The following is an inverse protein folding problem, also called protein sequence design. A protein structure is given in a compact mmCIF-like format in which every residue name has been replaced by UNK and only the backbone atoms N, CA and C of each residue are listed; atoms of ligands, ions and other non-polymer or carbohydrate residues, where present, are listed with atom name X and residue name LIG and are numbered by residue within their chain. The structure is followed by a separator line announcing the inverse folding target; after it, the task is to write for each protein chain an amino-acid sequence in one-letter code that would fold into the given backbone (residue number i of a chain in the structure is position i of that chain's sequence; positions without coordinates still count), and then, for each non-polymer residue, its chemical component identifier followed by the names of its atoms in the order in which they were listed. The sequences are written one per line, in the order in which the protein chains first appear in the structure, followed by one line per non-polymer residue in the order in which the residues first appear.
data_IF_272599544989
#
_entry.id   IF_272599544989
#
_cell.length_a   1.000
_cell.length_b   1.000
_cell.length_c   1.000
_cell.angle_alpha   90.00
_cell.angle_beta   90.00
_cell.angle_gamma   90.00
#
_symmetry.space_group_name_H-M   'P 1'
#
loop_
_entity.id
_entity.type
_entity.pdbx_description
1 polymer ?
#
# COMPACT_ATOMS: atom_id res chain seq x y z
N UNK A 1 -36.38 -3.69 -42.75
CA UNK A 1 -35.04 -3.06 -43.51
C UNK A 1 -34.10 -3.10 -42.24
N UNK A 2 -32.44 -3.58 -42.47
CA UNK A 2 -32.11 -3.20 -41.77
C UNK A 2 -31.45 -1.61 -41.46
N UNK A 3 -30.57 -1.04 -40.54
CA UNK A 3 -28.98 -1.40 -39.94
C UNK A 3 -28.90 -0.72 -38.65
N UNK A 4 -27.42 -1.36 -37.91
CA UNK A 4 -26.67 -1.03 -37.27
C UNK A 4 -27.04 -0.06 -36.04
N UNK A 5 -26.28 -0.16 -34.98
CA UNK A 5 -25.21 -0.58 -34.28
C UNK A 5 -24.13 0.81 -34.07
N UNK A 6 -24.25 1.48 -32.63
CA UNK A 6 -22.88 2.44 -32.48
C UNK A 6 -23.31 1.79 -31.00
N UNK A 7 -21.54 1.24 -30.60
CA UNK A 7 -20.82 0.47 -29.45
C UNK A 7 -21.16 1.82 -28.17
N UNK A 8 -21.44 1.51 -27.17
CA UNK A 8 -20.93 2.26 -25.94
C UNK A 8 -20.02 1.15 -24.79
N UNK A 9 -18.95 1.10 -26.33
CA UNK A 9 -17.66 0.48 -25.41
C UNK A 9 -17.09 1.80 -24.72
N UNK A 10 -17.59 1.69 -23.27
CA UNK A 10 -16.72 2.63 -21.97
C UNK A 10 -17.57 2.56 -20.79
N UNK A 11 -16.60 2.22 -19.82
CA UNK A 11 -16.21 2.12 -18.79
C UNK A 11 -16.80 0.89 -17.86
N UNK A 12 -16.12 -0.40 -18.38
CA UNK A 12 -15.55 -1.30 -17.60
C UNK A 12 -14.19 -1.06 -16.98
N UNK A 13 -14.47 0.23 -15.84
CA UNK A 13 -13.00 0.20 -15.18
C UNK A 13 -13.65 -0.52 -13.94
N UNK A 14 -12.75 -1.77 -13.78
CA UNK A 14 -12.46 -2.45 -12.84
C UNK A 14 -12.61 -2.45 -11.36
N UNK A 15 -14.62 -2.65 -11.58
CA UNK A 15 -14.24 -4.22 -10.49
C UNK A 15 -13.47 -5.55 -10.60
N UNK A 16 -12.16 -5.25 -10.15
CA UNK A 16 -11.44 -6.23 -9.61
C UNK A 16 -11.42 -6.06 -8.27
N UNK A 17 -12.17 -7.50 -7.64
CA UNK A 17 -12.37 -7.42 -6.74
C UNK A 17 -11.32 -6.89 -5.31
N UNK A 18 -12.04 -5.96 -4.95
CA UNK A 18 -11.00 -4.96 -3.42
C UNK A 18 -10.28 -5.85 -2.73
N UNK A 19 -10.69 -6.95 -2.15
CA UNK A 19 -9.72 -7.73 -1.80
C UNK A 19 -8.52 -8.14 -2.07
N UNK A 20 -8.87 -8.86 -3.47
CA UNK A 20 -8.26 -9.92 -4.13
C UNK A 20 -6.39 -8.97 -4.87
N UNK A 21 -6.96 -7.62 -4.77
CA UNK A 21 -5.68 -6.80 -5.10
C UNK A 21 -4.78 -6.37 -4.19
N UNK A 22 -5.17 -6.50 -2.90
CA UNK A 22 -4.61 -5.76 -1.58
C UNK A 22 -4.17 -7.34 -1.21
N UNK A 23 -4.86 -8.63 -1.03
CA UNK A 23 -4.07 -9.37 -1.12
C UNK A 23 -2.87 -9.77 -2.06
N UNK A 24 -2.52 -9.15 -3.26
CA UNK A 24 -1.14 -9.37 -3.66
C UNK A 24 -0.09 -7.47 -3.11
N UNK A 25 -0.68 -7.53 -1.44
CA UNK A 25 0.74 -6.82 -0.92
C UNK A 25 1.09 -7.43 0.44
N UNK A 26 2.29 -7.78 0.99
CA UNK A 26 2.77 -8.23 2.24
C UNK A 26 2.90 -6.83 2.95
N UNK A 27 2.10 -6.62 3.68
CA UNK A 27 2.36 -5.70 4.87
C UNK A 27 2.50 -5.57 6.09
N UNK A 28 4.11 -5.43 6.03
CA UNK A 28 4.59 -5.92 7.29
C UNK A 28 5.03 -4.91 8.47
N UNK A 29 4.00 -4.87 9.52
CA UNK A 29 4.40 -3.98 10.65
C UNK A 29 4.68 -4.02 11.77
N UNK A 30 5.97 -3.65 12.41
CA UNK A 30 5.95 -3.66 13.98
C UNK A 30 6.52 -2.30 14.49
N UNK A 31 7.50 -2.09 15.52
CA UNK A 31 8.00 -1.48 16.38
C UNK A 31 9.06 -1.88 17.07
N UNK A 32 10.09 -1.10 17.42
CA UNK A 32 11.51 -1.21 17.91
C UNK A 32 11.64 -0.19 19.04
N UNK A 33 12.24 -0.49 20.37
CA UNK A 33 12.20 0.63 20.99
C UNK A 33 13.38 1.59 20.66
N UNK A 34 13.62 3.14 20.54
CA UNK A 34 15.03 3.58 20.57
C UNK A 34 15.38 4.61 21.20
N UNK A 35 16.30 5.18 21.64
CA UNK A 35 16.67 6.39 22.11
C UNK A 35 15.72 7.42 22.49
N UNK A 36 14.71 7.19 23.16
CA UNK A 36 14.01 8.71 23.22
C UNK A 36 12.36 8.28 22.68
N UNK A 37 12.08 6.84 22.46
CA UNK A 37 10.70 6.14 22.18
C UNK A 37 10.75 5.04 21.15
N UNK A 38 9.29 4.85 20.93
CA UNK A 38 9.77 3.50 20.00
C UNK A 38 9.19 4.15 18.40
N UNK A 39 10.03 3.73 17.99
CA UNK A 39 10.24 3.84 16.36
C UNK A 39 9.46 2.65 15.68
N UNK A 40 8.54 3.45 14.80
CA UNK A 40 7.90 2.24 14.06
C UNK A 40 9.02 1.51 13.09
N UNK A 41 8.29 0.06 12.80
CA UNK A 41 8.72 -0.14 11.44
C UNK A 41 7.73 -0.93 10.57
N UNK A 42 8.03 -0.76 8.87
CA UNK A 42 7.39 -0.88 8.37
C UNK A 42 8.34 -1.68 7.26
N UNK A 43 7.26 -2.64 6.40
CA UNK A 43 7.89 -3.20 5.34
C UNK A 43 6.45 -3.38 4.20
N UNK A 44 6.42 -3.23 2.92
CA UNK A 44 5.85 -3.09 1.91
C UNK A 44 6.36 -3.79 0.90
N UNK A 45 5.95 -4.97 0.53
CA UNK A 45 6.41 -5.84 -0.55
C UNK A 45 5.12 -6.33 -1.60
N UNK A 46 4.91 -6.16 -3.01
CA UNK A 46 3.99 -6.38 -3.99
C UNK A 46 4.60 -7.81 -4.19
N UNK A 47 3.28 -8.88 -4.24
CA UNK A 47 3.99 -10.32 -4.43
C UNK A 47 3.95 -10.88 -5.64
N UNK A 48 3.19 -10.26 -6.23
CA UNK A 48 3.43 -10.59 -7.71
C UNK A 48 4.65 -10.84 -8.40
N UNK A 49 5.26 -9.56 -8.14
CA UNK A 49 6.73 -9.39 -8.83
C UNK A 49 7.89 -9.42 -7.64
N UNK A 50 7.64 -9.89 -6.80
CA UNK A 50 8.63 -9.69 -5.04
C UNK A 50 8.97 -8.20 -4.79
N UNK A 51 8.36 -7.03 -5.99
CA UNK A 51 8.49 -5.75 -5.60
C UNK A 51 8.68 -5.46 -4.01
N UNK A 52 9.81 -4.46 -3.72
CA UNK A 52 10.10 -3.98 -2.17
C UNK A 52 9.23 -2.04 -2.40
N UNK A 53 8.30 -2.21 -2.07
CA UNK A 53 7.75 -0.35 -2.22
C UNK A 53 8.23 0.12 -1.18
N UNK A 54 8.29 -0.36 0.29
CA UNK A 54 9.06 0.45 0.93
C UNK A 54 9.57 -0.72 2.27
N UNK A 55 10.81 -0.12 2.68
CA UNK A 55 11.57 0.89 2.25
C UNK A 55 11.96 1.31 0.67
N UNK A 56 12.35 2.20 0.40
CA UNK A 56 12.87 2.10 -1.22
C UNK A 56 13.99 3.38 -1.16
N UNK A 57 15.32 2.97 -1.68
CA UNK A 57 16.53 3.84 -1.52
C UNK A 57 16.65 5.21 -0.82
N UNK A 58 17.13 5.87 0.19
CA UNK A 58 16.91 7.00 0.51
C UNK A 58 15.84 7.41 1.16
N UNK A 59 14.68 6.78 1.55
CA UNK A 59 13.89 6.73 2.15
C UNK A 59 14.53 7.03 3.79
N UNK A 60 13.32 8.59 4.19
CA UNK A 60 13.55 9.15 5.32
C UNK A 60 13.18 7.88 6.19
N UNK A 61 14.00 8.13 7.68
CA UNK A 61 13.91 8.03 8.89
C UNK A 61 12.04 7.66 9.13
N UNK A 62 12.08 6.48 10.04
CA UNK A 62 10.84 6.80 10.67
C UNK A 62 10.41 8.04 11.72
N UNK A 63 9.19 8.57 12.20
CA UNK A 63 9.19 9.45 13.49
C UNK A 63 9.33 8.21 14.89
N UNK A 64 9.64 9.00 15.47
CA UNK A 64 9.00 8.57 17.11
C UNK A 64 8.46 9.01 17.98
N UNK A 65 7.93 7.87 18.22
CA UNK A 65 6.54 8.16 19.59
C UNK A 65 6.61 7.19 20.73
N UNK A 66 5.72 8.02 21.82
CA UNK A 66 5.64 7.58 23.32
C UNK A 66 5.79 6.19 23.39
N UNK A 67 4.82 5.25 22.59
CA UNK A 67 4.27 3.98 22.79
C UNK A 67 4.29 3.12 21.59
N UNK A 68 4.49 1.94 22.41
CA UNK A 68 4.56 1.07 20.82
C UNK A 68 3.35 0.91 19.51
N UNK A 69 2.08 1.23 20.54
CA UNK A 69 0.81 1.10 19.85
C UNK A 69 0.15 2.12 18.99
N UNK A 70 0.72 3.47 18.86
CA UNK A 70 0.67 4.43 18.20
C UNK A 70 1.64 4.50 17.19
N UNK A 71 3.09 4.01 17.54
CA UNK A 71 4.17 3.56 16.82
C UNK A 71 3.07 2.36 15.38
N UNK A 72 3.09 1.45 16.14
CA UNK A 72 2.07 0.98 15.12
C UNK A 72 1.08 1.14 14.03
N UNK A 73 -0.19 2.09 14.75
CA UNK A 73 -0.89 2.60 13.86
C UNK A 73 -0.72 3.31 12.69
N UNK A 74 0.46 3.71 13.63
CA UNK A 74 0.88 4.85 12.44
C UNK A 74 1.63 4.27 10.91
N UNK A 75 2.56 3.03 11.30
CA UNK A 75 2.66 2.40 10.09
C UNK A 75 1.82 1.15 9.45
N UNK A 76 0.50 1.13 10.13
CA UNK A 76 -0.07 0.86 9.74
C UNK A 76 -0.80 1.59 8.38
N UNK A 77 -1.14 2.64 8.87
CA UNK A 77 -2.15 3.54 7.98
C UNK A 77 -0.70 4.04 6.96
N UNK A 78 0.43 4.71 7.36
CA UNK A 78 1.09 4.98 5.98
C UNK A 78 1.45 3.64 5.32
N UNK A 79 1.38 2.18 5.79
CA UNK A 79 1.70 1.23 4.70
C UNK A 79 0.74 1.10 3.78
N UNK A 80 -0.60 1.36 4.45
CA UNK A 80 -2.01 1.14 3.58
C UNK A 80 -2.12 2.53 2.60
N UNK A 81 -1.65 3.59 2.95
CA UNK A 81 -0.98 5.19 1.75
C UNK A 81 -0.66 4.59 1.02
N UNK A 82 0.94 3.27 1.40
CA UNK A 82 1.60 3.57 0.27
C UNK A 82 0.88 2.20 -0.88
N UNK A 83 0.18 0.99 -0.56
CA UNK A 83 -0.55 -0.05 -1.38
C UNK A 83 -1.37 1.00 -1.79
N UNK A 84 -2.48 1.98 -1.30
CA UNK A 84 -3.66 2.74 -2.26
C UNK A 84 -2.66 3.39 -3.52
N UNK A 85 -1.34 3.99 -3.35
CA UNK A 85 -0.83 4.55 -4.17
C UNK A 85 -0.43 3.59 -5.22
N UNK A 86 0.50 2.90 -5.09
CA UNK A 86 1.05 1.75 -5.84
C UNK A 86 -0.58 1.14 -6.84
N UNK A 87 -1.41 0.92 -6.50
CA UNK A 87 -2.80 0.30 -6.96
C UNK A 87 -3.29 1.65 -7.58
N UNK A 88 -3.28 2.62 -7.35
CA UNK A 88 -3.96 3.77 -8.17
C UNK A 88 -3.19 4.57 -9.14
N UNK A 89 -1.54 4.56 -8.98
CA UNK A 89 -0.30 4.54 -10.21
C UNK A 89 0.27 3.43 -9.52
N UNK A 90 -0.06 2.35 -10.66
CA UNK A 90 1.17 1.16 -10.49
C UNK A 90 2.20 2.00 -11.54
N UNK A 91 3.83 1.99 -11.48
CA UNK A 91 4.68 2.38 -11.76
C UNK A 91 4.54 1.84 -13.41
#
# INVERSE_FOLDING_TARGET
MSYSSSLDLSRAVSSLDKPAVRSNYNVAVSSRRATGGTMPTLRVTRLSDKRVIYPFVGCADMPLFPDAQTARDYAEQYGASLVAGDIAVPE
#
